data_IF_766284881390
#
_entry.id   IF_766284881390
#
_cell.length_a   1.000
_cell.length_b   1.000
_cell.length_c   1.000
_cell.angle_alpha   90.00
_cell.angle_beta   90.00
_cell.angle_gamma   90.00
#
_symmetry.space_group_name_H-M   'P 1'
#
loop_
_entity.id
_entity.type
_entity.pdbx_description
1 polymer ?
#
# COMPACT_ATOMS: atom_id res chain seq x y z
N UNK A 1 -13.42 38.41 17.90
CA UNK A 1 -13.78 36.75 18.31
C UNK A 1 -12.72 36.06 17.31
N UNK A 2 -11.47 35.90 18.48
CA UNK A 2 -10.60 34.62 17.66
C UNK A 2 -11.22 33.40 17.80
N UNK A 3 -11.45 32.94 16.43
CA UNK A 3 -11.76 31.18 16.51
C UNK A 3 -10.55 30.33 16.74
N UNK A 4 -10.75 29.99 17.89
CA UNK A 4 -9.45 28.71 18.14
C UNK A 4 -9.50 27.87 17.12
N UNK A 5 -8.61 28.11 16.20
CA UNK A 5 -8.20 26.99 15.04
C UNK A 5 -8.19 25.59 15.81
N UNK A 6 -9.28 24.85 16.51
CA UNK A 6 -9.62 23.85 16.67
C UNK A 6 -8.31 22.82 15.98
N UNK A 7 -7.88 22.34 15.84
CA UNK A 7 -7.02 21.01 15.26
C UNK A 7 -7.45 20.17 15.15
N UNK A 8 -8.34 19.75 13.75
CA UNK A 8 -8.74 18.44 14.23
C UNK A 8 -8.11 17.18 13.65
N UNK A 9 -7.92 16.52 14.13
CA UNK A 9 -7.22 15.12 13.55
C UNK A 9 -8.00 14.17 13.44
N UNK A 10 -8.59 14.04 12.34
CA UNK A 10 -9.13 12.61 12.09
C UNK A 10 -9.12 11.51 12.66
N UNK A 11 -9.66 10.67 13.26
CA UNK A 11 -9.72 9.50 13.89
C UNK A 11 -9.42 7.99 12.72
N UNK A 12 -8.46 7.35 12.87
CA UNK A 12 -8.14 6.12 12.15
C UNK A 12 -8.41 4.75 13.01
N UNK A 13 -9.29 4.04 12.51
CA UNK A 13 -9.07 2.52 12.68
C UNK A 13 -8.22 2.03 11.73
N UNK A 14 -7.27 1.62 11.68
CA UNK A 14 -6.43 0.33 10.78
C UNK A 14 -6.68 -1.17 11.23
N UNK A 15 -6.84 -1.43 9.91
CA UNK A 15 -6.27 -2.81 9.99
C UNK A 15 -5.83 -3.31 8.69
N UNK A 16 -4.92 -4.93 9.28
CA UNK A 16 -3.79 -5.32 8.48
C UNK A 16 -3.04 -4.42 8.23
N UNK A 17 -2.68 -3.75 9.34
CA UNK A 17 -2.11 -2.21 9.12
C UNK A 17 -0.34 -2.61 9.06
N UNK A 18 -0.19 -3.87 8.96
CA UNK A 18 1.27 -3.97 8.83
C UNK A 18 2.05 -3.62 9.96
N UNK A 19 3.37 -2.98 9.07
CA UNK A 19 4.21 -1.60 9.89
C UNK A 19 3.73 -0.35 10.21
N UNK A 20 2.31 -0.21 9.10
CA UNK A 20 2.07 1.12 9.39
C UNK A 20 2.27 2.36 7.93
N UNK A 21 2.65 1.48 7.16
CA UNK A 21 2.67 2.64 5.68
C UNK A 21 1.90 3.50 5.32
N UNK A 22 0.79 2.59 4.87
CA UNK A 22 -0.59 3.35 5.08
C UNK A 22 -1.19 4.43 5.91
N UNK A 23 -0.66 3.90 7.39
CA UNK A 23 -0.70 5.21 8.50
C UNK A 23 0.36 6.02 8.49
N UNK A 24 1.55 6.19 7.89
CA UNK A 24 1.92 7.07 8.16
C UNK A 24 2.29 8.10 6.69
N UNK A 25 1.45 7.29 6.15
CA UNK A 25 1.68 8.84 4.90
C UNK A 25 -0.11 9.34 5.61
N UNK A 26 -1.12 8.57 6.07
CA UNK A 26 -2.40 9.60 6.89
C UNK A 26 -1.45 10.92 7.41
N UNK A 27 -0.94 9.75 8.77
CA UNK A 27 -0.68 10.69 9.52
C UNK A 27 0.18 12.02 9.67
N UNK A 28 1.39 12.06 8.58
CA UNK A 28 2.29 13.10 8.23
C UNK A 28 1.17 14.18 7.41
N UNK A 29 -0.09 13.83 7.10
CA UNK A 29 -0.84 15.19 7.00
C UNK A 29 -2.17 15.48 7.54
N UNK A 30 -2.08 14.67 9.04
CA UNK A 30 -2.69 15.42 10.15
C UNK A 30 -3.70 14.59 10.78
N UNK A 31 -4.00 13.10 10.52
CA UNK A 31 -4.81 11.68 11.00
C UNK A 31 -4.15 11.40 12.31
N UNK A 32 -4.75 10.77 13.16
CA UNK A 32 -4.53 10.09 14.43
C UNK A 32 -4.90 8.64 14.11
N UNK A 33 -3.86 7.16 14.45
CA UNK A 33 -4.26 6.24 14.09
C UNK A 33 -4.72 5.97 15.96
N UNK A 34 -5.98 5.59 16.17
CA UNK A 34 -6.34 5.61 17.55
C UNK A 34 -6.49 4.08 18.04
N UNK A 35 -6.91 3.32 17.05
CA UNK A 35 -6.49 1.73 17.19
C UNK A 35 -5.93 1.00 15.78
N UNK A 36 -5.38 0.42 16.07
CA UNK A 36 -4.91 -0.60 14.63
C UNK A 36 -4.68 -2.33 15.15
N UNK A 37 -4.88 -3.18 13.79
CA UNK A 37 -4.44 -4.29 14.21
C UNK A 37 -3.81 -5.01 13.19
N UNK A 38 -2.65 -6.24 13.08
CA UNK A 38 -2.20 -6.89 12.65
C UNK A 38 -1.67 -8.28 13.19
N UNK A 39 -1.81 -9.21 12.62
CA UNK A 39 -1.40 -10.44 13.15
C UNK A 39 0.12 -11.55 12.76
N UNK A 40 1.14 -10.24 12.15
CA UNK A 40 2.52 -10.49 12.14
C UNK A 40 3.18 -9.47 13.79
N UNK A 41 3.82 -10.36 14.69
CA UNK A 41 4.26 -9.78 15.82
C UNK A 41 5.48 -8.65 15.32
N UNK A 42 6.22 -9.19 14.45
CA UNK A 42 7.37 -7.85 14.03
C UNK A 42 6.69 -6.57 13.45
N UNK A 43 5.70 -6.87 12.78
CA UNK A 43 5.20 -5.91 12.08
C UNK A 43 4.34 -4.99 13.69
N UNK A 44 3.76 -5.48 14.35
CA UNK A 44 3.55 -4.45 15.08
C UNK A 44 4.10 -4.39 16.04
N UNK A 45 5.24 -4.41 16.29
CA UNK A 45 6.03 -3.70 17.31
C UNK A 45 6.86 -2.96 16.65
N UNK A 46 6.96 -3.09 15.23
CA UNK A 46 7.43 -1.67 14.35
C UNK A 46 6.52 -0.04 14.45
N UNK A 47 4.95 -0.93 14.24
CA UNK A 47 4.23 0.11 14.13
C UNK A 47 3.95 0.51 15.43
N UNK A 48 3.91 -0.37 16.73
CA UNK A 48 4.13 0.40 18.04
C UNK A 48 5.13 1.34 18.52
N UNK A 49 6.47 1.33 17.56
CA UNK A 49 7.79 2.15 17.70
C UNK A 49 7.38 3.24 16.88
N UNK A 50 6.38 3.37 16.20
CA UNK A 50 6.54 4.69 15.24
C UNK A 50 4.81 5.50 15.72
N UNK A 51 3.74 4.67 16.12
CA UNK A 51 3.07 5.19 16.40
C UNK A 51 2.30 5.49 17.81
N UNK A 52 3.07 4.62 18.84
CA UNK A 52 2.58 4.27 20.12
C UNK A 52 1.87 2.89 20.35
N UNK A 53 1.28 2.60 21.63
CA UNK A 53 0.43 1.28 21.61
C UNK A 53 -1.09 1.74 21.42
N UNK A 54 -1.13 1.47 20.11
CA UNK A 54 -2.75 1.41 19.59
C UNK A 54 -2.97 0.00 18.79
N UNK A 55 -1.78 -0.57 18.56
CA UNK A 55 -1.81 -1.66 17.51
C UNK A 55 -2.15 -3.35 18.71
N UNK A 56 -2.85 -4.05 17.99
CA UNK A 56 -3.56 -5.32 18.55
C UNK A 56 -2.79 -6.03 17.86
N UNK A 57 -1.82 -6.96 18.49
CA UNK A 57 -1.46 -8.26 18.00
C UNK A 57 -2.19 -9.15 18.00
N UNK A 58 -3.15 -9.29 17.18
CA UNK A 58 -4.06 -10.74 16.91
C UNK A 58 -4.79 -10.83 15.33
N UNK A 59 -5.15 -12.38 15.61
CA UNK A 59 -5.66 -12.98 14.07
C UNK A 59 -7.06 -11.76 13.85
N UNK A 60 -7.30 -11.39 12.48
CA UNK A 60 -8.63 -10.59 12.52
C UNK A 60 -9.66 -11.28 12.71
N UNK A 61 -9.91 -12.40 12.47
CA UNK A 61 -10.77 -13.71 12.37
C UNK A 61 -11.61 -13.59 13.91
N UNK A 62 -10.47 -13.20 14.85
CA UNK A 62 -11.20 -13.31 16.13
C UNK A 62 -11.62 -11.92 17.07
N UNK A 63 -12.00 -11.07 16.11
CA UNK A 63 -12.29 -9.84 16.09
C UNK A 63 -13.40 -9.91 15.90
N UNK A 64 -14.47 -9.07 16.77
CA UNK A 64 -15.87 -9.08 16.64
C UNK A 64 -16.23 -7.38 16.80
N UNK A 65 -15.90 -6.63 15.22
CA UNK A 65 -16.14 -5.21 15.47
C UNK A 65 -17.63 -4.66 15.91
N UNK A 66 -18.49 -5.33 16.07
CA UNK A 66 -19.69 -4.85 16.42
C UNK A 66 -20.26 -5.05 18.24
N UNK A 67 -19.25 -6.07 18.73
CA UNK A 67 -19.28 -6.11 19.93
C UNK A 67 -18.41 -5.84 21.02
N UNK A 68 -16.99 -5.90 20.13
CA UNK A 68 -15.56 -5.27 20.82
C UNK A 68 -15.51 -3.60 21.40
N UNK A 69 -15.01 -3.39 22.39
CA UNK A 69 -15.42 -1.92 23.06
C UNK A 69 -14.26 -1.65 23.34
N UNK A 70 -12.99 -2.30 23.09
CA UNK A 70 -11.79 -1.90 22.66
C UNK A 70 -11.53 -0.77 21.32
N UNK A 71 -12.36 -1.21 20.69
CA UNK A 71 -12.18 -0.65 19.18
C UNK A 71 -13.39 0.60 19.03
N UNK A 72 -12.46 1.55 19.14
CA UNK A 72 -13.33 2.99 19.19
C UNK A 72 -14.41 3.26 18.33
N UNK A 73 -14.82 4.49 17.67
CA UNK A 73 -15.17 5.18 16.83
C UNK A 73 -14.39 6.04 16.48
N UNK A 74 -14.37 6.07 15.10
CA UNK A 74 -13.09 6.50 13.55
C UNK A 74 -13.84 7.63 12.49
N UNK A 75 -13.40 8.24 12.44
CA UNK A 75 -13.43 8.88 11.05
C UNK A 75 -13.44 8.03 10.05
N UNK A 76 -12.27 7.58 9.76
CA UNK A 76 -11.84 6.86 8.96
C UNK A 76 -11.23 5.26 9.24
N UNK A 77 -11.89 4.16 8.24
CA UNK A 77 -11.06 2.61 8.04
C UNK A 77 -10.14 2.55 7.07
N UNK A 78 -8.54 2.38 7.85
CA UNK A 78 -7.84 2.05 7.03
C UNK A 78 -7.19 0.45 6.75
N UNK A 79 -6.66 0.01 5.53
CA UNK A 79 -6.05 -1.65 5.45
C UNK A 79 -5.84 -1.66 4.40
N UNK A 80 -4.89 -2.70 3.88
CA UNK A 80 -4.49 -3.79 2.98
C UNK A 80 -4.71 -4.72 3.34
N UNK A 81 -6.29 -5.60 2.76
CA UNK A 81 -6.32 -6.86 3.10
C UNK A 81 -5.50 -7.68 2.20
N UNK A 82 -5.00 -8.90 2.31
CA UNK A 82 -4.47 -9.87 1.46
C UNK A 82 -5.08 -10.54 0.11
N UNK A 83 -4.82 -10.61 -0.83
CA UNK A 83 -5.54 -11.03 -2.37
C UNK A 83 -4.93 -12.58 -2.42
N UNK A 84 -4.59 -12.85 -1.61
CA UNK A 84 -4.56 -14.46 -1.39
C UNK A 84 -6.35 -15.69 -1.44
N UNK A 85 -6.85 -14.72 -0.74
CA UNK A 85 -7.99 -15.50 -0.20
C UNK A 85 -9.09 -16.21 -1.65
N UNK A 86 -9.36 -14.93 -2.61
CA UNK A 86 -9.41 -14.88 -3.95
C UNK A 86 -8.94 -16.12 -5.35
N UNK A 87 -8.21 -16.84 -4.71
CA UNK A 87 -8.05 -17.89 -5.54
C UNK A 87 -8.97 -19.47 -4.66
N UNK A 88 -8.98 -19.04 -3.33
CA UNK A 88 -9.35 -19.63 -2.73
C UNK A 88 -10.87 -20.15 -2.43
N UNK A 89 -11.36 -18.63 -2.62
CA UNK A 89 -13.57 -18.64 -2.54
C UNK A 89 -13.72 -19.14 -3.50
N UNK A 90 -13.54 -19.36 -4.97
CA UNK A 90 -13.62 -20.14 -5.99
C UNK A 90 -13.56 -21.45 -6.79
N UNK A 91 -12.54 -21.71 -5.60
CA UNK A 91 -12.49 -23.51 -5.90
C UNK A 91 -13.30 -24.39 -5.14
N UNK A 92 -14.52 -23.62 -4.22
CA UNK A 92 -15.10 -24.76 -3.20
C UNK A 92 -16.95 -24.00 -3.68
N UNK A 93 -17.22 -24.26 -4.66
CA UNK A 93 -18.86 -23.98 -4.45
C UNK A 93 -20.03 -25.26 -3.89
N UNK A 94 -20.09 -24.60 -2.62
CA UNK A 94 -20.90 -25.25 -2.02
C UNK A 94 -21.01 -25.05 -0.31
N UNK A 95 -20.46 -24.00 -0.25
CA UNK A 95 -20.21 -23.44 1.71
C UNK A 95 -20.97 -22.38 1.90
N UNK A 96 -22.46 -22.08 2.09
CA UNK A 96 -23.41 -21.60 2.73
C UNK A 96 -22.68 -20.70 3.38
N UNK A 97 -22.33 -19.37 3.15
CA UNK A 97 -22.43 -18.55 4.40
C UNK A 97 -21.60 -17.73 5.28
N UNK A 98 -20.37 -18.52 5.18
CA UNK A 98 -19.49 -18.75 6.66
C UNK A 98 -17.92 -18.31 6.27
N UNK A 99 -17.00 -18.14 4.90
CA UNK A 99 -15.95 -17.78 4.58
C UNK A 99 -15.46 -17.36 3.44
N UNK A 100 -16.24 -15.96 3.04
CA UNK A 100 -15.91 -14.82 2.47
C UNK A 100 -14.82 -14.54 2.98
N UNK A 101 -13.17 -14.43 1.81
CA UNK A 101 -12.01 -14.07 2.06
C UNK A 101 -11.77 -12.89 3.13
N UNK A 102 -10.58 -12.40 4.07
CA UNK A 102 -10.12 -11.41 4.67
C UNK A 102 -10.69 -10.07 4.07
N UNK A 103 -11.19 -9.69 3.27
CA UNK A 103 -11.58 -8.30 2.30
C UNK A 103 -13.08 -8.62 3.39
N UNK A 104 -13.88 -9.70 3.91
CA UNK A 104 -15.11 -9.29 4.68
C UNK A 104 -14.68 -8.84 6.22
N UNK A 105 -13.69 -9.36 6.58
CA UNK A 105 -13.71 -8.79 7.87
C UNK A 105 -13.14 -6.86 7.68
N UNK A 106 -12.44 -6.38 6.38
CA UNK A 106 -12.50 -5.16 6.13
C UNK A 106 -13.88 -4.35 5.98
N UNK A 107 -14.97 -5.15 5.25
CA UNK A 107 -16.36 -4.45 5.19
C UNK A 107 -16.94 -4.97 6.42
N UNK A 108 -16.76 -5.80 7.61
CA UNK A 108 -17.53 -5.82 8.79
C UNK A 108 -17.04 -4.74 9.57
N UNK A 109 -15.93 -4.10 9.94
CA UNK A 109 -15.04 -2.82 10.22
C UNK A 109 -16.00 -1.66 9.52
N UNK A 110 -16.19 -1.51 8.54
CA UNK A 110 -16.77 -0.55 8.01
C UNK A 110 -18.06 -0.45 8.34
N UNK A 111 -19.02 -1.41 8.17
CA UNK A 111 -20.60 -1.76 8.56
C UNK A 111 -20.28 -1.19 10.17
N UNK A 112 -19.68 -2.23 11.03
CA UNK A 112 -19.78 -1.90 12.16
C UNK A 112 -19.58 0.10 13.35
N UNK A 113 -18.21 0.46 12.30
CA UNK A 113 -18.15 1.68 12.79
C UNK A 113 -18.84 2.69 11.67
N UNK A 114 -19.66 2.71 10.70
CA UNK A 114 -20.06 3.39 9.84
C UNK A 114 -19.12 4.82 9.61
N UNK A 115 -17.49 4.69 9.59
CA UNK A 115 -16.88 5.58 9.23
C UNK A 115 -17.36 6.80 8.04
N UNK A 116 -17.08 7.87 7.78
CA UNK A 116 -17.47 8.89 7.05
C UNK A 116 -16.67 8.72 5.57
N UNK A 117 -15.60 8.17 5.67
CA UNK A 117 -14.50 7.80 4.96
C UNK A 117 -14.29 5.87 4.90
N UNK A 118 -13.57 5.25 4.11
CA UNK A 118 -12.61 4.56 3.83
C UNK A 118 -11.35 4.12 2.90
N UNK A 119 -10.60 3.85 3.37
CA UNK A 119 -9.23 3.81 1.97
C UNK A 119 -8.79 1.83 2.44
N UNK A 120 -9.20 1.30 0.98
CA UNK A 120 -8.42 -0.64 1.33
C UNK A 120 -7.78 -0.21 0.02
N UNK A 121 -6.75 -1.04 0.42
CA UNK A 121 -5.44 -1.19 -0.56
C UNK A 121 -5.58 -2.50 -1.36
N UNK A 122 -4.90 -2.84 -2.13
CA UNK A 122 -4.63 -4.21 -2.73
C UNK A 122 -3.82 -3.90 -4.19
N UNK A 123 -3.22 -5.63 -4.30
CA UNK A 123 -1.96 -5.61 -5.30
C UNK A 123 -2.91 -5.04 -6.71
N UNK A 124 -2.47 -4.84 -8.06
CA UNK A 124 -3.18 -4.82 -9.26
C UNK A 124 -3.71 -5.47 -9.84
N UNK A 125 -2.85 -7.07 -9.33
CA UNK A 125 -3.62 -8.41 -9.99
C UNK A 125 -5.23 -8.68 -9.72
N UNK A 126 -5.39 -7.95 -8.61
CA UNK A 126 -7.07 -7.82 -8.01
C UNK A 126 -7.94 -7.57 -9.43
N UNK A 127 -7.26 -6.20 -10.09
CA UNK A 127 -8.64 -5.99 -11.02
C UNK A 127 -8.42 -7.11 -11.99
N UNK A 128 -8.31 -7.89 -12.31
CA UNK A 128 -8.24 -9.53 -13.23
C UNK A 128 -8.46 -10.68 -12.78
N UNK A 129 -8.11 -10.46 -11.20
CA UNK A 129 -8.21 -11.59 -10.54
C UNK A 129 -9.84 -12.34 -10.95
N UNK A 130 -9.83 -13.65 -11.16
CA UNK A 130 -11.28 -14.03 -11.83
C UNK A 130 -12.15 -13.43 -12.57
N UNK A 131 -11.18 -13.14 -13.70
CA UNK A 131 -11.98 -12.21 -14.66
C UNK A 131 -13.04 -10.71 -14.40
N UNK A 132 -12.14 -10.22 -13.61
CA UNK A 132 -12.96 -9.19 -12.97
C UNK A 132 -13.76 -9.37 -11.83
N UNK A 133 -14.17 -10.79 -11.43
CA UNK A 133 -15.63 -10.65 -10.74
C UNK A 133 -14.90 -10.34 -9.29
N UNK A 134 -13.55 -10.45 -8.86
CA UNK A 134 -13.53 -10.60 -7.94
C UNK A 134 -13.18 -9.12 -7.24
N UNK A 135 -12.90 -7.81 -7.94
CA UNK A 135 -13.21 -6.72 -7.56
C UNK A 135 -14.53 -6.20 -7.37
N UNK A 136 -15.45 -6.61 -8.72
CA UNK A 136 -16.84 -6.27 -9.21
C UNK A 136 -17.59 -6.90 -7.30
N UNK A 137 -17.12 -7.97 -6.72
CA UNK A 137 -17.81 -8.71 -5.79
C UNK A 137 -17.54 -7.39 -4.42
N UNK A 138 -16.63 -7.20 -4.08
CA UNK A 138 -15.38 -6.43 -3.29
C UNK A 138 -16.41 -4.65 -3.35
N UNK A 139 -16.59 -4.49 -4.44
CA UNK A 139 -17.03 -3.19 -4.63
C UNK A 139 -18.71 -3.06 -4.32
N UNK A 140 -19.33 -3.99 -5.19
CA UNK A 140 -20.65 -4.54 -4.47
C UNK A 140 -20.86 -4.52 -2.90
N UNK A 141 -20.17 -5.43 -1.78
CA UNK A 141 -19.82 -5.75 -0.71
C UNK A 141 -19.78 -4.56 0.48
N UNK A 142 -19.02 -3.23 -0.46
CA UNK A 142 -18.86 -2.28 0.24
C UNK A 142 -20.26 -0.88 0.01
N UNK A 143 -20.36 -1.45 -1.18
CA UNK A 143 -21.84 -0.29 -1.78
C UNK A 143 -22.83 -0.53 -0.65
N UNK A 144 -23.17 -2.31 -0.30
CA UNK A 144 -24.24 -2.55 0.33
C UNK A 144 -24.45 -2.36 1.60
N UNK A 145 -23.12 -1.70 2.30
CA UNK A 145 -23.00 -1.45 3.36
C UNK A 145 -24.00 0.11 3.66
N UNK A 146 -24.79 -0.17 4.80
CA UNK A 146 -25.83 0.94 4.76
C UNK A 146 -25.09 1.99 5.75
N UNK A 147 -25.53 3.20 5.35
CA UNK A 147 -26.57 4.42 4.46
C UNK A 147 -26.25 3.84 3.01
N UNK A 148 -25.08 3.57 2.67
CA UNK A 148 -24.53 3.40 1.17
C UNK A 148 -23.13 4.09 1.24
N UNK A 149 -22.01 3.75 0.27
CA UNK A 149 -20.90 4.21 -0.07
C UNK A 149 -20.81 4.68 -1.73
N UNK A 150 -20.12 5.92 -1.80
CA UNK A 150 -19.51 5.80 -3.15
C UNK A 150 -18.28 5.33 -3.04
N UNK A 151 -18.38 4.31 -3.75
CA UNK A 151 -16.76 3.63 -4.18
C UNK A 151 -15.88 3.63 -5.54
N UNK A 152 -14.92 4.32 -5.27
CA UNK A 152 -14.09 4.79 -6.00
C UNK A 152 -12.95 4.23 -6.50
N UNK A 153 -12.76 3.20 -6.97
CA UNK A 153 -11.31 1.95 -7.52
C UNK A 153 -10.44 2.90 -8.34
N UNK A 154 -9.15 3.23 -8.04
CA UNK A 154 -8.25 3.38 -8.55
C UNK A 154 -6.82 2.73 -8.77
N UNK A 155 -6.08 2.62 -10.02
CA UNK A 155 -4.99 1.91 -10.08
C UNK A 155 -3.81 3.09 -10.17
N UNK A 156 -3.28 3.05 -8.85
CA UNK A 156 -2.44 4.07 -8.78
C UNK A 156 -0.68 3.21 -9.32
N UNK A 157 -0.14 4.14 -10.16
CA UNK A 157 1.34 3.71 -9.88
C UNK A 157 2.02 4.79 -8.84
N UNK A 158 2.71 4.81 -7.97
CA UNK A 158 3.23 5.27 -6.75
C UNK A 158 4.55 5.81 -7.32
N UNK A 159 4.94 5.40 -8.43
CA UNK A 159 6.04 6.63 -8.52
C UNK A 159 5.37 7.50 -9.42
N UNK A 160 4.14 8.10 -9.93
CA UNK A 160 3.84 9.18 -10.09
C UNK A 160 3.36 10.20 -9.46
N UNK A 161 3.63 10.12 -7.97
CA UNK A 161 2.89 10.62 -6.85
C UNK A 161 4.69 10.87 -5.79
N UNK A 162 5.31 10.59 -6.25
CA UNK A 162 6.86 11.05 -5.69
C UNK A 162 7.46 9.86 -5.34
N UNK A 163 7.53 8.44 -5.14
CA UNK A 163 7.58 7.62 -4.88
C UNK A 163 9.12 7.34 -5.70
N UNK A 164 10.02 6.65 -5.59
CA UNK A 164 11.21 6.26 -5.96
C UNK A 164 11.21 4.69 -6.25
N UNK A 165 9.76 4.46 -6.78
CA UNK A 165 9.66 3.25 -6.93
C UNK A 165 8.40 3.09 -7.79
N UNK A 166 8.58 1.87 -8.88
CA UNK A 166 7.59 1.66 -9.78
C UNK A 166 6.79 0.57 -9.10
N UNK A 167 5.42 1.17 -8.40
CA UNK A 167 4.56 0.10 -7.92
C UNK A 167 3.36 0.27 -7.93
N UNK A 168 2.45 -0.95 -8.64
CA UNK A 168 1.17 -0.62 -9.20
C UNK A 168 0.38 -1.01 -7.71
N UNK A 169 -0.69 -0.66 -7.02
CA UNK A 169 -1.80 -0.83 -6.30
C UNK A 169 -3.06 -0.48 -6.69
N UNK A 170 -4.29 -1.19 -6.56
CA UNK A 170 -5.62 -0.77 -6.37
C UNK A 170 -5.97 -0.49 -4.95
N UNK A 171 -6.63 1.57 -5.44
CA UNK A 171 -6.66 2.04 -3.87
C UNK A 171 -8.38 2.18 -4.15
N UNK A 172 -9.29 1.21 -2.86
CA UNK A 172 -11.19 1.99 -3.64
C UNK A 172 -10.98 2.70 -2.08
N UNK A 173 -11.34 4.29 -2.62
CA UNK A 173 -11.85 4.97 -1.38
C UNK A 173 -13.55 5.36 -1.74
N UNK A 174 -14.20 4.40 -0.31
CA UNK A 174 -15.22 4.77 0.12
C UNK A 174 -15.48 6.10 0.72
N UNK A 175 -16.78 7.08 -0.01
CA UNK A 175 -17.11 8.02 1.06
C UNK A 175 -18.62 7.76 0.98
N UNK A 176 -19.04 7.92 2.42
CA UNK A 176 -20.19 7.36 2.90
C UNK A 176 -21.59 8.46 1.85
N UNK A 177 -22.76 8.09 1.91
CA UNK A 177 -23.87 9.07 1.01
C UNK A 177 -23.87 10.47 1.31
N UNK A 178 -24.26 10.21 2.65
CA UNK A 178 -25.13 10.98 3.77
C UNK A 178 -23.94 12.50 3.98
N UNK A 179 -22.48 12.38 3.94
CA UNK A 179 -21.37 13.09 3.87
C UNK A 179 -22.00 14.16 2.98
N UNK A 180 -22.35 13.93 1.65
CA UNK A 180 -22.42 14.86 0.65
C UNK A 180 -21.22 15.10 0.18
N UNK A 181 -19.71 14.45 0.20
CA UNK A 181 -18.79 15.27 -0.37
C UNK A 181 -18.11 14.26 -0.97
N UNK A 182 -17.94 14.64 -2.68
CA UNK A 182 -17.62 14.15 -3.85
C UNK A 182 -16.18 14.03 -3.66
N UNK A 183 -15.57 12.53 -3.44
CA UNK A 183 -14.29 12.24 -3.61
C UNK A 183 -13.62 12.13 -4.52
N UNK A 184 -12.45 13.01 -5.16
CA UNK A 184 -11.87 12.71 -6.93
C UNK A 184 -10.41 12.52 -6.39
N UNK A 185 -9.77 11.07 -7.12
CA UNK A 185 -8.47 10.95 -6.77
C UNK A 185 -7.41 12.25 -7.56
N UNK A 186 -6.22 11.96 -6.88
CA UNK A 186 -5.56 12.89 -7.09
C UNK A 186 -5.11 12.85 -8.41
N UNK A 187 -4.66 13.58 -9.54
CA UNK A 187 -3.61 13.84 -10.46
C UNK A 187 -1.93 13.21 -10.08
N UNK A 188 -2.02 12.66 -11.07
CA UNK A 188 -0.37 12.52 -11.08
C UNK A 188 0.65 13.90 -10.87
N UNK A 189 1.29 13.75 -9.93
CA UNK A 189 2.16 14.92 -9.52
C UNK A 189 3.64 14.85 -10.66
N UNK A 190 4.07 13.60 -10.84
CA UNK A 190 5.22 13.04 -10.80
C UNK A 190 5.15 11.84 -12.37
N UNK A 191 6.59 12.51 -13.06
CA UNK A 191 6.39 11.67 -14.46
C UNK A 191 6.71 12.16 -16.04
N UNK A 192 6.92 11.87 -16.82
CA UNK A 192 7.79 12.32 -18.18
C UNK A 192 6.86 13.17 -18.88
N UNK A 193 5.35 13.33 -18.73
CA UNK A 193 4.20 14.28 -18.64
C UNK A 193 4.04 15.32 -17.71
N UNK A 194 4.50 15.37 -16.51
CA UNK A 194 4.20 15.91 -15.49
C UNK A 194 5.01 17.23 -15.06
N UNK A 195 5.12 17.87 -14.43
CA UNK A 195 5.52 19.38 -14.01
C UNK A 195 7.23 18.82 -13.26
N UNK A 196 6.81 17.31 -12.45
CA UNK A 196 7.91 17.14 -11.53
C UNK A 196 8.47 15.83 -12.33
N UNK A 197 9.58 15.60 -13.13
CA UNK A 197 10.21 14.40 -13.05
C UNK A 197 9.94 13.13 -11.99
N UNK A 198 10.14 12.18 -12.34
CA UNK A 198 10.15 10.84 -11.34
C UNK A 198 11.15 11.29 -10.28
N UNK A 199 11.21 10.97 -9.17
CA UNK A 199 12.18 10.43 -8.00
C UNK A 199 13.05 9.30 -8.13
N UNK A 200 13.90 9.52 -8.64
CA UNK A 200 15.02 8.53 -9.10
C UNK A 200 15.46 7.55 -7.75
N UNK A 201 15.91 6.53 -8.06
CA UNK A 201 16.48 5.44 -7.32
C UNK A 201 18.37 5.99 -6.95
N UNK A 202 18.54 6.50 -7.48
CA UNK A 202 20.01 6.88 -6.74
C UNK A 202 19.80 8.65 -5.88
N UNK A 203 18.58 9.37 -6.46
CA UNK A 203 18.65 10.15 -5.42
C UNK A 203 17.88 9.67 -4.14
N UNK A 204 16.85 9.00 -4.11
CA UNK A 204 16.89 8.07 -3.00
C UNK A 204 17.49 7.84 -2.22
N UNK A 205 18.49 6.74 -2.65
CA UNK A 205 19.70 6.65 -1.90
C UNK A 205 20.83 7.42 -1.58
N UNK A 206 20.90 8.52 -1.89
CA UNK A 206 22.00 9.36 -1.87
C UNK A 206 22.22 9.96 -0.30
N UNK A 207 23.14 9.42 0.03
CA UNK A 207 23.75 9.75 1.86
C UNK A 207 22.95 8.41 2.85
N UNK A 208 22.23 7.70 1.83
CA UNK A 208 21.78 6.69 2.52
C UNK A 208 23.05 5.94 3.75
N UNK A 209 23.90 5.92 3.50
CA UNK A 209 25.13 5.32 4.59
C UNK A 209 25.61 6.04 5.39
N UNK A 210 24.61 7.10 5.75
CA UNK A 210 25.15 8.02 7.13
C UNK A 210 24.31 7.48 7.98
N UNK A 211 23.29 6.76 7.64
CA UNK A 211 21.98 6.24 8.27
C UNK A 211 22.11 4.67 9.19
N UNK A 212 22.53 4.87 10.03
CA UNK A 212 23.06 3.20 11.02
C UNK A 212 21.71 2.32 11.46
N UNK A 213 20.62 3.08 11.47
CA UNK A 213 19.20 2.18 11.70
C UNK A 213 18.85 1.57 10.25
N UNK A 214 18.91 0.04 10.83
CA UNK A 214 18.48 -1.00 9.54
C UNK A 214 19.43 -1.12 8.39
N UNK A 215 20.19 -0.57 8.42
CA UNK A 215 21.37 -0.38 7.16
C UNK A 215 22.50 -1.59 7.16
N UNK A 216 22.78 -2.67 7.97
CA UNK A 216 23.70 -3.83 7.85
C UNK A 216 23.51 -4.10 6.82
N UNK A 217 24.47 -4.57 6.34
CA UNK A 217 25.20 -5.12 4.82
C UNK A 217 24.94 -7.00 5.28
N UNK A 218 24.25 -7.73 4.06
CA UNK A 218 23.98 -8.90 4.11
C UNK A 218 25.14 -9.60 3.19
N UNK A 219 26.13 -10.06 4.21
CA UNK A 219 27.58 -11.03 3.32
C UNK A 219 26.55 -12.32 2.78
N UNK A 220 27.34 -12.02 0.74
CA UNK A 220 27.10 -12.60 0.28
C UNK A 220 28.00 -13.63 -0.30
N UNK A 221 27.80 -15.13 -0.63
CA UNK A 221 28.92 -15.49 -1.30
C UNK A 221 29.66 -15.36 -1.92
N UNK A 222 31.28 -15.65 -2.40
CA UNK A 222 32.22 -14.61 -3.52
C UNK A 222 31.50 -15.18 -5.04
N UNK A 223 31.10 -16.52 -5.29
CA UNK A 223 29.88 -16.77 -6.64
C UNK A 223 28.82 -15.69 -7.10
N UNK A 224 28.14 -15.23 -5.73
CA UNK A 224 27.07 -14.67 -5.73
C UNK A 224 27.90 -13.05 -6.37
N UNK A 225 28.95 -12.56 -5.41
CA UNK A 225 29.36 -11.48 -5.68
C UNK A 225 30.16 -11.21 -7.51
N UNK A 226 30.31 -12.36 -7.62
CA UNK A 226 30.72 -12.59 -9.33
C UNK A 226 29.94 -12.73 -10.43
N UNK A 227 28.84 -13.17 -9.72
CA UNK A 227 27.86 -13.29 -10.81
C UNK A 227 26.95 -11.56 -10.98
N UNK A 228 27.17 -10.68 -9.90
CA UNK A 228 26.27 -9.57 -9.43
C UNK A 228 27.41 -8.53 -10.56
N UNK A 229 28.71 -8.43 -10.29
CA UNK A 229 29.80 -7.78 -11.05
C UNK A 229 29.90 -8.22 -12.56
N UNK A 230 29.12 -9.48 -13.01
CA UNK A 230 28.80 -9.45 -14.54
C UNK A 230 27.63 -8.62 -14.97
N UNK A 231 26.60 -8.33 -14.28
CA UNK A 231 25.21 -7.57 -14.48
C UNK A 231 25.36 -5.87 -14.40
N UNK A 232 25.36 -5.17 -15.55
CA UNK A 232 25.34 -3.78 -15.61
C UNK A 232 24.22 -3.88 -14.93
N UNK A 233 24.41 -2.20 -14.79
CA UNK A 233 23.16 -1.22 -14.15
C UNK A 233 21.85 -1.65 -15.12
N UNK A 234 21.00 -1.53 -13.64
CA UNK A 234 19.39 -2.06 -13.71
C UNK A 234 19.17 -3.73 -14.86
N UNK A 235 20.18 -4.29 -15.29
CA UNK A 235 20.36 -5.59 -15.56
C UNK A 235 20.01 -6.77 -14.37
N UNK A 236 20.06 -8.02 -14.58
CA UNK A 236 19.50 -9.05 -14.08
C UNK A 236 20.38 -10.24 -15.07
N UNK A 237 20.39 -11.57 -14.55
CA UNK A 237 20.92 -12.50 -14.34
C UNK A 237 20.70 -13.09 -15.94
N UNK A 238 20.05 -12.46 -16.82
CA UNK A 238 19.58 -12.83 -18.49
C UNK A 238 20.90 -11.82 -19.09
N UNK A 239 21.55 -10.99 -18.77
CA UNK A 239 22.53 -10.25 -19.61
C UNK A 239 24.11 -11.06 -19.52
N UNK A 240 24.37 -11.81 -18.59
CA UNK A 240 25.67 -12.71 -18.42
C UNK A 240 25.44 -13.39 -20.06
N UNK A 241 26.70 -13.45 -20.42
CA UNK A 241 26.93 -13.93 -21.73
C UNK A 241 26.51 -15.60 -21.47
N UNK A 242 25.94 -16.25 -22.60
CA UNK A 242 25.40 -17.44 -22.26
C UNK A 242 26.23 -18.61 -22.32
N UNK A 243 27.69 -18.33 -22.43
CA UNK A 243 29.05 -19.03 -22.51
C UNK A 243 29.60 -18.85 -21.36
N UNK A 244 29.31 -17.75 -20.45
CA UNK A 244 30.23 -17.77 -19.55
C UNK A 244 30.24 -18.92 -18.38
N UNK A 245 31.20 -19.11 -17.54
CA UNK A 245 31.09 -20.33 -16.66
C UNK A 245 30.24 -20.09 -15.27
N UNK A 246 30.05 -18.56 -14.97
CA UNK A 246 28.31 -18.17 -14.42
C UNK A 246 27.17 -18.50 -14.98
N UNK A 247 27.03 -18.68 -15.86
CA UNK A 247 25.61 -18.67 -16.93
C UNK A 247 25.00 -20.46 -16.48
N UNK A 248 23.92 -20.18 -15.88
CA UNK A 248 22.75 -20.87 -15.72
C UNK A 248 21.78 -21.00 -16.16
N UNK A 249 21.58 -22.54 -17.05
CA UNK A 249 20.08 -22.04 -18.20
C UNK A 249 19.55 -22.60 -16.85
N UNK A 250 18.03 -21.76 -17.52
CA UNK A 250 16.52 -21.74 -17.24
C UNK A 250 16.57 -20.65 -16.05
N UNK A 251 17.27 -20.17 -15.78
CA UNK A 251 16.99 -18.90 -14.85
C UNK A 251 16.10 -17.72 -15.52
N UNK A 252 15.33 -17.26 -14.29
CA UNK A 252 14.32 -16.41 -14.94
C UNK A 252 15.06 -14.89 -15.13
N UNK A 253 14.16 -13.90 -15.82
CA UNK A 253 14.86 -12.37 -15.36
C UNK A 253 14.67 -11.38 -14.40
N UNK A 254 14.25 -12.18 -13.25
CA UNK A 254 14.10 -11.70 -11.87
C UNK A 254 15.24 -11.64 -11.18
N UNK A 255 16.09 -12.68 -11.30
CA UNK A 255 17.20 -13.03 -10.71
C UNK A 255 18.56 -12.05 -10.54
N UNK A 256 18.63 -11.92 -9.63
CA UNK A 256 20.05 -10.95 -9.36
C UNK A 256 20.02 -9.81 -10.41
N UNK A 257 18.59 -9.23 -10.38
CA UNK A 257 18.83 -8.12 -10.38
C UNK A 257 18.77 -6.66 -10.06
N UNK A 258 19.80 -5.80 -10.54
CA UNK A 258 20.48 -4.84 -10.10
C UNK A 258 19.63 -3.08 -10.42
N UNK A 259 19.86 -2.40 -9.45
CA UNK A 259 18.87 -1.26 -9.75
C UNK A 259 19.84 -0.32 -10.47
N UNK A 260 18.54 0.37 -11.28
CA UNK A 260 18.76 1.84 -11.87
C UNK A 260 19.32 2.83 -11.60
N UNK A 261 19.78 3.85 -11.25
CA UNK A 261 19.96 4.29 -10.61
C UNK A 261 19.15 6.10 -11.39
N UNK A 262 19.20 6.20 -12.13
CA UNK A 262 18.55 7.04 -13.12
C UNK A 262 17.68 7.12 -13.63
N UNK A 263 16.34 5.95 -12.71
CA UNK A 263 15.09 5.81 -12.82
C UNK A 263 14.15 5.24 -11.20
N UNK A 264 13.12 5.29 -11.31
CA UNK A 264 12.38 4.67 -9.78
C UNK A 264 12.78 3.36 -9.95
N UNK A 265 13.45 2.80 -8.73
CA UNK A 265 13.25 1.48 -8.68
C UNK A 265 12.17 0.09 -9.17
N UNK A 266 12.73 -0.82 -9.65
CA UNK A 266 11.38 -1.80 -9.77
C UNK A 266 10.91 -2.12 -8.52
N UNK A 267 9.60 -2.84 -8.18
CA UNK A 267 8.80 -2.90 -7.35
C UNK A 267 9.56 -3.71 -5.96
N UNK A 268 9.54 -3.45 -4.78
CA UNK A 268 10.12 -3.79 -3.91
C UNK A 268 9.04 -5.09 -3.29
N UNK A 269 9.67 -5.96 -2.53
CA UNK A 269 9.00 -7.14 -2.60
C UNK A 269 9.35 -7.45 -0.75
N UNK A 270 8.47 -8.47 -0.19
CA UNK A 270 8.39 -9.00 0.37
C UNK A 270 9.27 -10.36 0.51
N UNK A 271 8.96 -10.70 0.28
CA UNK A 271 9.70 -12.10 -0.43
C UNK A 271 11.16 -11.92 -0.69
N UNK A 272 11.88 -13.20 -0.85
CA UNK A 272 12.97 -13.13 -1.76
C UNK A 272 14.53 -13.86 -0.21
N UNK A 273 14.55 -15.08 -0.80
CA UNK A 273 15.66 -15.52 -0.02
C UNK A 273 16.97 -15.31 -1.57
N UNK A 274 18.00 -14.99 -0.93
CA UNK A 274 19.48 -15.02 -1.67
C UNK A 274 18.52 -15.15 -3.23
N UNK A 275 19.47 -13.83 -4.00
CA UNK A 275 19.52 -13.89 -5.39
C UNK A 275 18.08 -13.28 -6.27
N UNK A 276 16.74 -13.36 -5.32
CA UNK A 276 15.86 -12.74 -6.57
C UNK A 276 15.25 -10.97 -6.68
N UNK A 277 15.88 -10.15 -5.87
CA UNK A 277 15.35 -8.99 -5.85
C UNK A 277 16.04 -7.99 -5.17
N UNK A 278 16.17 -7.34 -5.74
CA UNK A 278 17.14 -5.75 -5.64
C UNK A 278 18.66 -5.55 -4.90
N UNK A 279 19.34 -5.60 -5.84
CA UNK A 279 20.41 -6.05 -5.84
C UNK A 279 21.03 -4.42 -6.20
N UNK A 280 22.04 -3.81 -5.43
CA UNK A 280 22.96 -2.75 -5.35
C UNK A 280 23.40 -2.48 -6.50
N UNK A 281 23.86 -1.08 -7.29
CA UNK A 281 24.95 -0.45 -8.04
C UNK A 281 25.47 0.64 -7.76
N UNK A 282 26.44 0.97 -8.21
CA UNK A 282 28.00 -0.34 -8.39
C UNK A 282 28.24 -1.18 -7.37
N UNK A 283 27.45 -1.51 -6.04
CA UNK A 283 28.39 -1.96 -5.39
C UNK A 283 27.82 -3.59 -5.55
N UNK A 284 28.45 -4.61 -5.64
CA UNK A 284 28.00 -5.70 -6.09
C UNK A 284 27.39 -6.86 -4.94
N UNK A 285 26.29 -5.92 -4.02
CA UNK A 285 26.32 -6.56 -3.29
C UNK A 285 23.68 -6.42 -3.17
N UNK A 286 23.31 -6.99 -2.03
CA UNK A 286 21.75 -6.41 -2.25
C UNK A 286 21.87 -5.49 -1.38
N UNK A 287 20.50 -4.82 -1.53
CA UNK A 287 20.04 -3.84 -1.16
C UNK A 287 20.09 -4.36 0.79
N UNK A 288 20.53 -3.24 1.53
CA UNK A 288 20.01 -2.91 2.88
C UNK A 288 18.48 -2.83 2.81
N UNK A 289 17.86 -3.13 3.98
CA UNK A 289 16.55 -2.82 4.53
C UNK A 289 16.21 -1.40 5.03
N UNK A 290 16.84 -0.51 4.99
CA UNK A 290 17.29 1.22 4.60
C UNK A 290 16.98 1.42 3.36
N UNK A 291 18.19 1.55 2.28
CA UNK A 291 17.47 1.15 1.27
C UNK A 291 16.72 0.95 0.38
N UNK A 292 15.82 -0.41 1.17
CA UNK A 292 14.84 -0.39 0.37
C UNK A 292 13.20 0.35 1.26
N UNK A 293 13.78 0.71 2.37
CA UNK A 293 12.41 1.65 3.19
C UNK A 293 12.69 3.21 2.54
N UNK A 294 13.72 3.45 2.29
CA UNK A 294 14.09 4.73 1.17
C UNK A 294 13.61 4.62 0.34
N UNK A 295 13.41 3.74 -0.79
CA UNK A 295 13.07 3.03 -1.97
C UNK A 295 11.33 2.87 -1.82
N UNK A 296 11.08 2.76 -1.13
CA UNK A 296 9.14 2.56 -0.21
C UNK A 296 9.02 3.85 0.13
N UNK A 297 9.86 5.06 0.25
CA UNK A 297 9.16 6.16 0.66
C UNK A 297 9.47 6.78 1.91
N UNK A 298 9.60 5.64 2.90
CA UNK A 298 9.83 5.49 4.62
C UNK A 298 11.05 6.90 5.07
N UNK A 299 10.65 7.46 5.95
CA UNK A 299 11.57 8.53 6.44
C UNK A 299 12.71 7.46 7.22
N UNK A 300 13.99 8.04 7.60
CA UNK A 300 15.05 7.52 7.86
C UNK A 300 14.81 7.68 9.69
N UNK A 301 14.41 8.27 10.16
CA UNK A 301 13.68 7.92 11.69
C UNK A 301 12.75 6.85 11.25
N UNK A 302 11.94 6.58 10.77
CA UNK A 302 11.06 5.18 10.65
C UNK A 302 11.91 4.16 11.26
N UNK A 303 11.31 3.51 12.78
CA UNK A 303 12.06 2.46 13.47
C UNK A 303 11.13 1.22 12.67
N UNK A 304 11.72 0.06 12.14
CA UNK A 304 11.47 -1.66 11.57
C UNK A 304 11.93 -2.49 12.75
N UNK A 305 11.81 -3.18 13.55
CA UNK A 305 11.76 -4.60 14.60
C UNK A 305 12.08 -5.31 14.14
N UNK A 306 12.59 -5.93 14.52
CA UNK A 306 12.98 -7.71 13.91
C UNK A 306 14.22 -7.90 13.70
N UNK A 307 14.54 -9.70 12.81
CA UNK A 307 15.07 -10.09 11.57
C UNK A 307 15.40 -8.83 10.61
N UNK A 308 16.66 -9.11 10.17
CA UNK A 308 17.09 -8.93 8.68
C UNK A 308 15.75 -8.95 7.46
N UNK A 309 15.46 -10.23 7.57
CA UNK A 309 14.47 -10.62 6.95
C UNK A 309 12.86 -10.40 7.44
N UNK A 310 13.07 -9.91 8.62
CA UNK A 310 11.36 -9.60 9.18
C UNK A 310 11.11 -8.28 8.72
N UNK A 311 12.16 -7.41 9.13
CA UNK A 311 12.00 -6.19 8.37
C UNK A 311 12.06 -5.70 6.70
N UNK A 312 13.19 -6.84 6.20
CA UNK A 312 12.46 -7.05 4.92
C UNK A 312 11.39 -7.27 4.14
N UNK A 313 10.44 -8.28 4.82
CA UNK A 313 9.12 -8.60 4.34
C UNK A 313 8.18 -7.28 4.73
N UNK A 314 8.53 -6.75 6.34
CA UNK A 314 7.70 -5.76 6.18
C UNK A 314 7.46 -4.67 5.61
N UNK A 315 8.89 -3.91 4.96
CA UNK A 315 8.88 -2.97 3.71
C UNK A 315 8.49 -3.31 2.53
N UNK A 316 8.45 -5.21 2.18
CA UNK A 316 8.05 -5.10 0.82
C UNK A 316 6.58 -5.63 0.76
N UNK A 317 5.45 -5.35 1.86
CA UNK A 317 4.16 -5.62 1.97
C UNK A 317 3.71 -4.22 1.84
N UNK A 318 4.65 -2.61 2.40
CA UNK A 318 4.14 -2.20 3.21
C UNK A 318 3.51 -1.12 1.85
N UNK A 319 2.24 -0.41 1.99
CA UNK A 319 2.05 0.98 0.97
C UNK A 319 3.04 2.04 1.23
N UNK A 320 3.84 2.36 0.40
CA UNK A 320 4.75 3.48 0.32
C UNK A 320 3.80 4.71 1.19
N UNK A 321 4.40 5.24 2.24
CA UNK A 321 3.57 6.69 2.83
C UNK A 321 3.48 7.69 1.83
N UNK A 322 4.33 8.04 1.36
CA UNK A 322 4.75 9.10 0.18
C UNK A 322 3.33 8.87 -0.48
N UNK A 323 2.97 8.24 -1.22
CA UNK A 323 2.66 7.71 -2.38
C UNK A 323 0.63 8.00 -2.07
N UNK A 324 0.37 7.94 -1.03
CA UNK A 324 -1.05 8.12 -0.61
C UNK A 324 -0.90 9.18 0.23
N UNK A 325 -0.32 10.06 0.10
CA UNK A 325 -0.24 11.81 1.37
C UNK A 325 -1.44 12.76 0.45
N UNK A 326 -1.18 12.10 -0.68
CA UNK A 326 -2.34 13.05 -1.82
C UNK A 326 -3.62 12.77 -1.84
N UNK A 327 -3.95 11.04 -1.42
CA UNK A 327 -5.27 10.87 -1.36
C UNK A 327 -5.55 11.32 0.60
N UNK A 328 -4.90 11.40 0.84
CA UNK A 328 -5.01 11.96 2.62
C UNK A 328 -5.62 13.47 2.24
N UNK A 329 -4.70 14.16 1.95
CA UNK A 329 -5.18 15.75 1.80
C UNK A 329 -6.63 15.88 1.30
N UNK A 330 -6.68 14.77 -0.37
CA UNK A 330 -8.19 15.06 -0.68
C UNK A 330 -9.22 14.69 0.14
N UNK A 331 -8.75 14.05 1.30
CA UNK A 331 -9.91 13.54 1.80
C UNK A 331 -9.80 14.34 3.49
N UNK A 332 -8.86 15.24 3.39
CA UNK A 332 -8.89 16.14 4.90
C UNK A 332 -10.18 17.26 4.54
N UNK A 333 -10.62 17.80 3.52
CA UNK A 333 -11.96 18.49 3.95
C UNK A 333 -13.13 17.72 4.09
N UNK A 334 -13.43 16.62 3.97
CA UNK A 334 -14.52 15.42 4.53
C UNK A 334 -14.81 15.98 6.17
N UNK A 335 -13.33 16.31 6.81
CA UNK A 335 -13.19 16.17 8.06
C UNK A 335 -13.55 17.60 8.72
N UNK A 336 -12.60 18.45 7.82
CA UNK A 336 -12.84 19.81 8.47
C UNK A 336 -13.88 20.18 7.69
N UNK A 337 -14.66 20.19 7.19
CA UNK A 337 -16.05 20.39 6.86
C UNK A 337 -15.22 21.99 5.67
N UNK A 338 -14.60 21.77 4.65
CA UNK A 338 -14.25 23.09 3.85
C UNK A 338 -14.29 22.40 2.58
N UNK A 339 -15.79 21.79 2.26
CA UNK A 339 -16.51 21.21 0.89
C UNK A 339 -17.65 21.91 0.97
N UNK A 340 -17.88 21.91 -0.47
CA UNK A 340 -19.20 22.35 -1.08
C UNK A 340 -20.34 21.16 -0.84
N UNK A 341 -21.27 20.57 -0.41
CA UNK A 341 -22.21 19.62 -0.21
C UNK A 341 -22.86 19.82 -1.41
N UNK A 342 -22.84 18.27 -1.91
CA UNK A 342 -22.97 17.41 -3.65
C UNK A 342 -24.38 16.39 -2.85
N UNK A 343 -25.49 16.19 -3.22
CA UNK A 343 -26.54 15.04 -3.38
C UNK A 343 -25.18 13.67 -4.33
N UNK A 344 -25.11 13.08 -3.37
CA UNK A 344 -24.52 11.94 -3.84
C UNK A 344 -25.27 10.73 -4.45
N UNK A 345 -26.22 10.73 -4.35
CA UNK A 345 -27.45 9.53 -4.41
C UNK A 345 -27.65 9.08 -6.34
N UNK A 346 -27.25 10.27 -7.23
CA UNK A 346 -26.92 10.39 -8.39
C UNK A 346 -25.99 9.67 -8.40
N UNK A 347 -25.05 10.36 -8.24
CA UNK A 347 -22.93 9.06 -8.64
C UNK A 347 -23.45 7.42 -8.07
N UNK A 348 -23.98 7.47 -6.96
CA UNK A 348 -23.65 6.46 -6.14
C UNK A 348 -24.59 5.35 -7.02
N UNK A 349 -25.99 5.91 -7.53
CA UNK A 349 -26.56 4.92 -7.88
C UNK A 349 -25.79 4.36 -9.92
N UNK A 350 -25.71 5.67 -10.58
CA UNK A 350 -25.04 5.67 -11.95
C UNK A 350 -23.61 4.77 -11.23
N UNK A 351 -23.04 4.64 -10.15
CA UNK A 351 -21.50 3.93 -10.13
C UNK A 351 -22.06 2.82 -9.94
N UNK A 352 -22.85 2.14 -9.22
CA UNK A 352 -23.71 0.96 -9.03
C UNK A 352 -24.34 0.09 -10.67
N UNK A 353 -24.45 1.06 -11.20
CA UNK A 353 -24.99 0.13 -12.57
C UNK A 353 -23.74 -0.13 -13.92
N UNK A 354 -22.26 0.19 -13.26
CA UNK A 354 -21.23 0.32 -14.29
C UNK A 354 -20.65 -1.13 -13.82
N UNK A 355 -19.86 -1.55 -15.02
CA UNK A 355 -18.86 -2.79 -15.25
C UNK A 355 -17.97 -2.34 -14.03
N UNK A 356 -16.80 -2.68 -13.83
CA UNK A 356 -15.64 -2.86 -13.08
C UNK A 356 -15.07 -1.59 -14.34
N UNK A 357 -14.35 -2.14 -15.69
CA UNK A 357 -14.16 -1.34 -16.67
C UNK A 357 -14.58 0.01 -16.85
N UNK A 358 -15.49 0.50 -16.78
CA UNK A 358 -16.34 1.28 -16.95
C UNK A 358 -16.57 2.39 -15.94
N UNK A 359 -15.99 1.31 -14.72
CA UNK A 359 -16.45 2.66 -13.01
C UNK A 359 -14.68 3.01 -13.31
N UNK A 360 -13.76 2.12 -13.41
CA UNK A 360 -12.33 2.42 -13.40
C UNK A 360 -11.72 3.66 -14.65
N UNK A 361 -12.84 3.35 -15.87
CA UNK A 361 -12.38 4.92 -17.22
C UNK A 361 -13.28 5.81 -16.14
N UNK A 362 -14.25 6.19 -15.72
CA UNK A 362 -15.02 6.97 -14.98
C UNK A 362 -14.13 7.76 -14.27
N UNK A 363 -13.77 7.00 -13.17
CA UNK A 363 -13.04 7.27 -11.87
C UNK A 363 -11.96 8.13 -12.38
N UNK A 364 -11.31 7.90 -13.52
CA UNK A 364 -10.16 8.42 -14.09
C UNK A 364 -10.54 9.56 -15.14
N UNK A 365 -11.59 9.41 -15.85
CA UNK A 365 -11.63 11.10 -15.97
C UNK A 365 -12.18 11.78 -15.26
N UNK A 366 -12.36 11.69 -14.12
CA UNK A 366 -13.04 13.10 -12.96
C UNK A 366 -11.67 12.92 -12.97
N UNK A 367 -10.33 12.86 -12.56
CA UNK A 367 -9.10 13.91 -12.39
C UNK A 367 -8.57 14.75 -12.86
N UNK A 368 -9.32 15.09 -13.77
CA UNK A 368 -8.98 16.16 -14.86
C UNK A 368 -9.23 17.51 -14.42
#
# INVERSE_FOLDING_TARGET
METSNVKINPKIVSIFSGCGGLDYGFHTVGYETVWANDFAEWACKSFAANFGDVIHYKDITTINPYTDTSIPECDIVLGGFPCQDFSIIWKQPGLNGTRGGLFRHFAEFVDAKKPKAFVAENVKGLITANDGKAIDTIIKDFESIAPGYVVKPHLYNFAEYGVPQFRERVLFVGVRIDTGFNFIHPKPSHGPNAEIPYVTAGEALRGVEQVPMNNEHINIKDKTRQVLELIPEGGNFTDIPKDHPLYVKGMISHVYRRIKLDEPAKTIIAAGGGGTWGYHYPEPRPLTNRERARLQSFPDNFVFEGSITEVRRQIGNAVPPVGVQEVARRLMPLFTGEYEYVDLMPEYEKMKAMTVKQRLEYVTSQMN
#
